data_IF_023628103642
#
_entry.id   IF_023628103642
#
_cell.length_a   1.000
_cell.length_b   1.000
_cell.length_c   1.000
_cell.angle_alpha   90.00
_cell.angle_beta   90.00
_cell.angle_gamma   90.00
#
_symmetry.space_group_name_H-M   'P 1'
#
loop_
_entity.id
_entity.type
_entity.pdbx_description
1 polymer ?
#
# COMPACT_ATOMS: atom_id res chain seq x y z
N UNK A 1 -8.32 10.36 20.94
CA UNK A 1 -8.80 10.73 19.91
C UNK A 1 -7.96 10.19 18.64
N UNK A 2 -8.96 9.43 17.96
CA UNK A 2 -8.44 8.60 16.88
C UNK A 2 -8.48 9.27 15.64
N UNK A 3 -7.38 9.26 14.51
CA UNK A 3 -6.81 9.71 13.26
C UNK A 3 -8.02 9.73 11.96
N UNK A 4 -8.52 10.37 11.26
CA UNK A 4 -9.28 10.49 10.05
C UNK A 4 -8.32 11.01 8.54
N UNK A 5 -7.48 10.13 8.04
CA UNK A 5 -6.96 11.17 7.19
C UNK A 5 -8.09 11.73 6.01
N UNK A 6 -7.64 12.14 5.44
CA UNK A 6 -8.39 12.73 4.09
C UNK A 6 -7.40 11.87 2.87
N UNK A 7 -7.06 11.63 2.89
CA UNK A 7 -6.10 10.10 2.30
C UNK A 7 -5.20 9.51 3.03
N UNK A 8 -5.93 8.15 2.39
CA UNK A 8 -5.31 6.76 3.01
C UNK A 8 -4.32 5.88 1.49
N UNK A 9 -2.78 5.81 2.06
CA UNK A 9 -2.48 5.02 0.82
C UNK A 9 -1.12 3.31 1.43
N UNK A 10 -1.74 3.45 0.04
CA UNK A 10 -0.88 1.73 0.76
C UNK A 10 -0.07 0.78 -0.11
N UNK A 11 1.33 0.98 -0.29
CA UNK A 11 1.86 0.03 -1.40
C UNK A 11 2.12 -1.24 -1.45
N UNK A 12 2.37 -1.11 -2.94
CA UNK A 12 1.58 -2.84 -3.24
C UNK A 12 0.72 -2.67 -4.08
N UNK A 13 0.43 -3.68 -4.74
CA UNK A 13 -0.94 -4.05 -5.91
C UNK A 13 -2.30 -4.50 -5.35
N UNK A 14 -2.54 -3.83 -4.15
CA UNK A 14 -4.07 -3.93 -3.69
C UNK A 14 -4.87 -3.08 -3.89
N UNK A 15 -5.69 -3.60 -4.49
CA UNK A 15 -7.27 -3.22 -5.02
C UNK A 15 -7.35 -1.94 -4.05
N UNK A 16 -7.78 -0.70 -4.47
CA UNK A 16 -8.26 0.35 -3.49
C UNK A 16 -8.91 -0.07 -2.56
N UNK A 17 -10.34 -0.83 -2.77
CA UNK A 17 -11.32 -1.62 -1.86
C UNK A 17 -10.52 -2.44 -1.10
N UNK A 18 -9.54 -2.97 -1.36
CA UNK A 18 -9.02 -3.87 -0.45
C UNK A 18 -8.21 -3.43 0.67
N UNK A 19 -7.77 -2.40 0.67
CA UNK A 19 -6.74 -1.62 1.66
C UNK A 19 -7.68 -1.33 3.08
N UNK A 20 -7.29 -2.02 3.96
CA UNK A 20 -7.74 -1.86 5.27
C UNK A 20 -8.13 -0.40 5.91
N UNK A 21 -9.65 -0.09 6.20
CA UNK A 21 -10.33 1.31 6.32
C UNK A 21 -10.17 2.14 5.20
N UNK A 22 -10.42 1.98 4.18
CA UNK A 22 -10.87 2.23 2.87
C UNK A 22 -12.37 2.66 2.94
N UNK A 23 -12.91 1.89 3.44
CA UNK A 23 -14.85 1.82 3.47
C UNK A 23 -15.27 3.61 4.82
N UNK A 24 -13.96 3.25 5.87
CA UNK A 24 -13.98 4.24 6.69
C UNK A 24 -13.89 5.71 6.18
N UNK A 25 -12.77 5.84 5.09
CA UNK A 25 -11.71 7.13 4.83
C UNK A 25 -12.73 7.34 3.19
N UNK A 26 -13.34 6.53 2.64
CA UNK A 26 -14.52 7.35 1.29
C UNK A 26 -15.75 7.39 2.02
N UNK A 27 -16.19 6.86 3.24
CA UNK A 27 -17.33 7.17 3.58
C UNK A 27 -17.05 8.88 4.14
N UNK A 28 -15.96 8.88 4.63
CA UNK A 28 -16.10 10.50 5.46
C UNK A 28 -15.35 11.62 4.25
N UNK A 29 -15.39 11.11 2.70
CA UNK A 29 -15.56 11.32 1.17
C UNK A 29 -13.54 11.95 1.31
N UNK A 30 -12.78 10.98 1.68
CA UNK A 30 -11.55 10.97 1.53
C UNK A 30 -11.35 9.98 0.15
N UNK A 31 -9.72 10.36 -0.31
CA UNK A 31 -9.77 9.30 -1.31
C UNK A 31 -8.55 8.11 -0.77
N UNK A 32 -8.62 7.03 -1.24
CA UNK A 32 -7.99 5.83 -1.05
C UNK A 32 -7.12 5.67 -2.09
N UNK A 33 -5.58 5.35 -2.20
CA UNK A 33 -4.83 4.95 -3.47
C UNK A 33 -3.64 4.13 -2.50
N UNK A 34 -3.31 3.06 -3.73
CA UNK A 34 -2.21 2.18 -4.11
C UNK A 34 -1.73 2.72 -4.71
N UNK A 35 0.26 2.81 -3.97
CA UNK A 35 1.03 2.61 -4.89
C UNK A 35 1.91 1.80 -5.84
N UNK A 36 2.09 2.02 -6.78
CA UNK A 36 2.76 0.37 -7.42
C UNK A 36 3.55 -0.19 -7.08
N UNK A 37 4.04 -1.06 -7.57
CA UNK A 37 5.18 -1.72 -7.04
C UNK A 37 5.97 -1.27 -7.43
N UNK A 38 7.81 -0.95 -7.49
CA UNK A 38 8.67 -0.87 -7.72
C UNK A 38 9.51 -2.41 -8.08
N UNK A 39 9.79 -2.43 -9.57
CA UNK A 39 9.88 -3.77 -9.78
C UNK A 39 11.47 -3.72 -9.82
N UNK A 40 12.56 -5.08 -9.03
CA UNK A 40 13.94 -5.37 -8.79
C UNK A 40 14.27 -4.50 -7.51
N UNK A 41 13.35 -3.76 -6.81
CA UNK A 41 13.31 -3.37 -5.28
C UNK A 41 12.48 -3.87 -4.08
N UNK A 42 12.53 -5.24 -3.95
CA UNK A 42 11.98 -6.10 -3.08
C UNK A 42 12.91 -6.73 -2.12
N UNK A 43 12.84 -6.70 -1.12
CA UNK A 43 13.10 -7.95 0.26
C UNK A 43 13.78 -8.65 -0.78
N UNK A 44 12.41 -9.36 -1.44
CA UNK A 44 12.73 -11.26 -1.58
C UNK A 44 13.70 -10.89 -2.75
N UNK A 45 13.59 -9.96 -3.66
CA UNK A 45 14.82 -9.93 -4.85
C UNK A 45 16.35 -9.46 -4.54
N UNK A 46 16.72 -8.90 -2.99
CA UNK A 46 17.67 -8.74 -2.13
C UNK A 46 18.39 -10.16 -1.85
N UNK A 47 17.49 -10.47 -1.00
CA UNK A 47 17.68 -11.98 -0.63
C UNK A 47 17.84 -13.11 -1.40
N UNK A 48 17.19 -13.23 -3.01
CA UNK A 48 17.27 -13.66 -4.24
C UNK A 48 19.18 -13.92 -4.53
N UNK A 49 19.14 -12.42 -4.66
CA UNK A 49 20.79 -12.09 -4.94
C UNK A 49 21.78 -12.20 -3.91
N UNK A 50 21.47 -12.50 -2.60
CA UNK A 50 22.73 -12.65 -1.62
C UNK A 50 22.60 -14.36 -1.96
N UNK A 51 21.97 -15.00 -2.45
CA UNK A 51 21.83 -16.39 -2.48
C UNK A 51 22.48 -16.96 -3.46
N UNK A 52 22.20 -16.12 -4.82
CA UNK A 52 22.85 -16.28 -6.14
C UNK A 52 24.23 -16.08 -6.05
N UNK A 53 24.92 -15.04 -5.58
CA UNK A 53 26.33 -15.02 -4.96
C UNK A 53 26.83 -15.79 -4.43
#
# INVERSE_FOLDING_TARGET
>A
QAVQPNILVKGGDWRPEEIVGADIVQASGGMVRSLRFVEGISSTAIIKKMRES
#
